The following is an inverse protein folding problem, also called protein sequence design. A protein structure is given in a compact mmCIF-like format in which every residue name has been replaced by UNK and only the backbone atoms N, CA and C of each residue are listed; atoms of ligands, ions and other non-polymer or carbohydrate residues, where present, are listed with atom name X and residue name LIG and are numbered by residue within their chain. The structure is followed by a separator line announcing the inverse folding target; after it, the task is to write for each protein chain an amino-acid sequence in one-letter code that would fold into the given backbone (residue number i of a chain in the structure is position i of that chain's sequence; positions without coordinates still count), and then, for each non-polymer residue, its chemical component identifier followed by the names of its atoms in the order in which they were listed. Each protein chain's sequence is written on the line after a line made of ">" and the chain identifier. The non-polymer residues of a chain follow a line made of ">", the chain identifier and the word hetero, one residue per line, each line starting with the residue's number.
data_IF_847644118987
#
_entry.id   IF_847644118987
#
_cell.length_a   1.000
_cell.length_b   1.000
_cell.length_c   1.000
_cell.angle_alpha   90.00
_cell.angle_beta   90.00
_cell.angle_gamma   90.00
#
_symmetry.space_group_name_H-M   'P 1'
#
loop_
_entity.id
_entity.type
_entity.pdbx_description
1 polymer ?
#
# COMPACT_ATOMS: atom_id res chain seq x y z
N UNK A 1 -4.44 27.79 -15.25
CA UNK A 1 -5.22 27.72 -16.43
C UNK A 1 -5.28 29.20 -17.12
N UNK A 2 -5.68 30.20 -16.50
CA UNK A 2 -5.71 31.66 -17.59
C UNK A 2 -4.61 31.61 -18.22
N UNK A 3 -3.93 31.67 -17.38
CA UNK A 3 -2.44 31.98 -18.28
C UNK A 3 -1.86 30.91 -20.00
N UNK A 4 -2.69 30.07 -19.96
CA UNK A 4 -2.15 28.70 -20.61
C UNK A 4 -3.34 29.13 -21.92
N UNK A 5 -4.80 29.29 -21.33
CA UNK A 5 -5.28 29.65 -22.14
C UNK A 5 -5.49 30.69 -23.05
N UNK A 6 -4.99 32.30 -22.46
CA UNK A 6 -3.96 32.85 -22.51
C UNK A 6 -3.30 32.68 -24.32
N UNK A 7 -2.42 32.17 -23.83
CA UNK A 7 -0.96 31.53 -24.21
C UNK A 7 -1.69 31.21 -26.07
N UNK A 8 -2.66 29.81 -26.00
CA UNK A 8 -3.57 28.77 -27.37
C UNK A 8 -3.67 30.34 -27.86
N UNK A 9 -4.72 30.96 -26.93
CA UNK A 9 -5.71 32.32 -27.86
C UNK A 9 -4.21 32.99 -28.85
N UNK A 10 -3.04 33.26 -28.38
CA UNK A 10 -2.40 34.03 -29.23
C UNK A 10 -1.33 33.54 -29.89
N UNK A 11 -1.11 32.13 -29.42
CA UNK A 11 0.17 31.60 -30.28
C UNK A 11 -0.86 30.50 -31.29
N UNK A 12 -1.72 29.43 -30.77
CA UNK A 12 -2.28 28.72 -31.46
C UNK A 12 -3.63 29.35 -31.59
N UNK A 13 -4.13 30.17 -31.74
CA UNK A 13 -5.82 30.70 -32.03
C UNK A 13 -6.55 29.54 -33.16
N UNK A 14 -5.55 28.83 -34.16
CA UNK A 14 -6.57 28.14 -35.19
C UNK A 14 -6.19 26.38 -34.75
N UNK A 15 -5.89 26.30 -33.28
CA UNK A 15 -5.26 25.08 -32.91
C UNK A 15 -3.65 24.44 -32.91
N UNK A 16 -3.45 23.38 -32.64
CA UNK A 16 -2.33 23.10 -32.68
C UNK A 16 -2.03 21.78 -33.07
N UNK A 17 -0.57 22.07 -34.25
CA UNK A 17 -0.22 21.18 -35.38
C UNK A 17 -0.19 19.65 -34.43
N UNK A 18 -0.61 18.58 -35.08
CA UNK A 18 -0.42 17.00 -35.31
C UNK A 18 0.31 16.58 -35.81
N UNK A 19 1.35 15.63 -35.47
CA UNK A 19 2.06 14.72 -36.02
C UNK A 19 2.35 13.65 -36.15
N UNK A 20 2.72 12.71 -37.21
CA UNK A 20 2.47 11.24 -36.52
C UNK A 20 4.20 11.18 -35.97
N UNK A 21 4.57 10.15 -35.47
CA UNK A 21 5.69 9.87 -34.56
C UNK A 21 6.87 9.44 -35.71
N UNK A 22 6.62 8.93 -36.51
CA UNK A 22 6.97 8.29 -37.79
C UNK A 22 7.68 9.26 -38.91
N UNK A 23 7.11 10.96 -39.09
CA UNK A 23 7.27 11.59 -39.25
C UNK A 23 8.17 13.05 -38.69
N UNK A 24 8.46 12.60 -37.52
CA UNK A 24 9.26 13.57 -36.83
C UNK A 24 10.35 12.94 -35.83
N UNK A 25 10.92 11.64 -35.91
CA UNK A 25 11.91 11.13 -35.45
C UNK A 25 11.73 9.53 -35.87
N UNK A 26 12.55 8.94 -35.15
CA UNK A 26 13.19 7.36 -35.38
C UNK A 26 13.21 6.61 -34.44
N UNK A 27 13.41 5.20 -34.61
CA UNK A 27 13.21 4.45 -33.45
C UNK A 27 14.64 3.56 -33.69
N UNK A 28 15.25 3.36 -32.56
CA UNK A 28 16.02 2.54 -32.35
C UNK A 28 16.28 1.41 -31.45
N UNK A 29 16.87 0.46 -31.52
CA UNK A 29 16.82 -0.98 -30.67
C UNK A 29 17.82 -0.59 -29.47
N UNK A 30 17.46 -1.24 -28.45
CA UNK A 30 18.75 -1.44 -26.79
C UNK A 30 19.52 -1.99 -27.66
N UNK A 31 20.40 -2.40 -26.17
CA UNK A 31 21.87 -3.48 -26.37
C UNK A 31 21.15 -5.13 -27.26
N UNK A 32 22.14 -5.35 -27.92
CA UNK A 32 22.35 -6.38 -28.87
C UNK A 32 23.27 -7.63 -28.60
N UNK A 33 23.14 -8.75 -28.53
CA UNK A 33 24.39 -9.29 -29.16
C UNK A 33 24.46 -10.11 -27.47
N UNK A 34 24.16 -9.14 -26.47
CA UNK A 34 25.11 -9.77 -25.23
C UNK A 34 24.41 -10.70 -24.15
N UNK A 35 25.07 -11.28 -23.80
CA UNK A 35 24.87 -12.44 -22.84
C UNK A 35 24.77 -12.05 -21.13
N UNK A 36 24.19 -13.36 -20.58
CA UNK A 36 24.49 -12.67 -19.03
C UNK A 36 25.34 -12.25 -18.07
N UNK A 37 26.59 -12.68 -19.06
CA UNK A 37 27.60 -12.84 -18.54
C UNK A 37 28.28 -11.11 -18.59
N UNK A 38 27.94 -10.69 -20.22
CA UNK A 38 27.71 -9.07 -20.13
C UNK A 38 27.40 -8.51 -19.14
N UNK A 39 26.30 -8.40 -18.55
CA UNK A 39 26.02 -7.40 -17.17
C UNK A 39 26.85 -7.52 -15.87
N UNK A 40 27.94 -8.78 -15.76
CA UNK A 40 28.04 -9.24 -14.07
C UNK A 40 29.45 -7.97 -13.97
N UNK A 41 29.99 -7.39 -14.99
CA UNK A 41 30.81 -7.04 -14.46
C UNK A 41 31.01 -5.86 -16.12
N UNK A 42 30.78 -4.51 -15.64
CA UNK A 42 30.36 -4.03 -17.17
C UNK A 42 31.67 -2.69 -17.07
N UNK A 43 32.19 -2.02 -18.43
CA UNK A 43 32.89 -0.87 -18.54
C UNK A 43 32.34 -0.08 -18.62
N UNK A 44 31.00 -0.04 -18.82
CA UNK A 44 30.21 0.91 -19.54
C UNK A 44 28.66 0.95 -18.42
N UNK A 45 27.98 1.85 -18.71
CA UNK A 45 26.15 1.79 -18.10
C UNK A 45 25.49 1.71 -19.00
N UNK A 46 24.39 1.06 -18.48
CA UNK A 46 22.86 0.94 -19.55
C UNK A 46 22.05 1.33 -18.76
N UNK A 47 20.77 1.73 -18.98
CA UNK A 47 19.31 2.20 -18.59
C UNK A 47 18.56 0.53 -18.25
N UNK A 48 18.20 -0.20 -17.07
CA UNK A 48 17.65 -0.79 -17.20
C UNK A 48 16.07 -1.01 -17.35
N UNK A 49 15.44 -1.91 -17.81
CA UNK A 49 13.83 -1.88 -17.82
C UNK A 49 13.37 -1.68 -16.82
N UNK A 50 13.47 -1.99 -15.79
CA UNK A 50 12.41 -1.04 -14.35
C UNK A 50 12.78 0.61 -14.27
N UNK A 51 13.88 0.65 -14.92
CA UNK A 51 14.17 2.12 -14.63
C UNK A 51 13.32 3.01 -16.04
N UNK A 52 12.89 2.18 -17.33
CA UNK A 52 12.27 2.94 -18.16
C UNK A 52 10.65 2.60 -17.35
N UNK A 53 10.42 1.56 -16.98
CA UNK A 53 9.24 1.13 -16.56
C UNK A 53 8.21 1.62 -15.43
N UNK A 54 9.25 2.87 -14.56
CA UNK A 54 8.82 2.78 -13.18
C UNK A 54 8.68 4.60 -13.08
N UNK A 55 10.00 5.10 -13.85
CA UNK A 55 10.08 6.50 -13.95
C UNK A 55 9.55 7.14 -15.51
N UNK A 56 8.81 8.16 -15.32
CA UNK A 56 8.59 9.12 -16.36
C UNK A 56 9.69 9.92 -16.86
N UNK A 57 10.91 10.21 -16.01
CA UNK A 57 12.32 10.71 -16.68
C UNK A 57 13.09 9.94 -16.15
N UNK A 58 14.42 9.63 -16.48
CA UNK A 58 15.82 9.11 -16.70
C UNK A 58 16.29 8.92 -15.11
N UNK A 59 15.95 7.82 -14.29
CA UNK A 59 17.28 8.16 -13.23
C UNK A 59 18.55 7.85 -13.30
N UNK A 60 19.62 9.00 -13.43
CA UNK A 60 20.94 8.32 -13.71
C UNK A 60 21.54 7.85 -12.37
N UNK A 61 21.01 7.75 -11.38
CA UNK A 61 21.36 7.12 -9.96
C UNK A 61 21.05 5.20 -10.37
N UNK A 62 20.16 4.84 -10.97
CA UNK A 62 19.69 3.65 -11.24
C UNK A 62 19.85 3.10 -12.43
N UNK A 63 21.05 3.61 -13.17
CA UNK A 63 21.68 2.16 -13.61
C UNK A 63 22.54 1.16 -13.52
N UNK A 64 22.91 0.38 -14.35
CA UNK A 64 23.69 -0.80 -14.18
C UNK A 64 24.75 -0.81 -15.20
N UNK A 65 25.87 -1.53 -14.76
CA UNK A 65 26.72 -1.52 -15.69
C UNK A 65 26.66 -2.71 -17.31
N UNK A 66 27.22 -2.68 -18.06
CA UNK A 66 27.44 -3.64 -19.39
C UNK A 66 28.81 -3.48 -19.54
N UNK A 67 29.71 -4.43 -20.25
CA UNK A 67 30.66 -4.83 -21.00
C UNK A 67 30.48 -4.38 -22.33
N UNK A 68 31.02 -3.51 -23.03
CA UNK A 68 31.22 -3.20 -24.80
C UNK A 68 32.63 -3.54 -25.27
N UNK A 69 33.04 -3.82 -25.86
CA UNK A 69 33.73 -4.40 -26.61
C UNK A 69 34.10 -2.80 -27.27
N UNK A 70 35.89 -2.63 -27.75
CA UNK A 70 36.00 -1.24 -27.96
C UNK A 70 35.74 -0.82 -29.67
N UNK A 71 35.37 -1.89 -30.42
CA UNK A 71 35.02 -1.73 -31.88
C UNK A 71 33.54 -2.20 -32.03
N UNK A 72 32.84 -1.79 -30.67
CA UNK A 72 31.27 -2.70 -30.78
C UNK A 72 30.23 -1.29 -31.00
N UNK A 73 29.49 -1.31 -31.80
CA UNK A 73 28.41 -0.46 -32.25
C UNK A 73 27.53 -0.63 -31.81
N UNK A 74 26.66 -0.06 -30.85
CA UNK A 74 25.93 0.07 -30.08
C UNK A 74 25.00 1.43 -30.34
N UNK A 75 24.20 1.45 -29.97
CA UNK A 75 22.81 2.68 -29.51
C UNK A 75 22.93 3.33 -28.75
N UNK A 76 23.48 4.56 -28.02
CA UNK A 76 23.72 5.04 -27.00
C UNK A 76 22.21 6.28 -26.66
N UNK A 77 21.96 6.80 -25.52
CA UNK A 77 20.99 7.49 -25.19
C UNK A 77 21.55 8.62 -25.14
N UNK A 78 20.45 9.69 -25.49
CA UNK A 78 20.77 11.39 -25.93
C UNK A 78 19.67 12.17 -24.78
N UNK A 79 19.94 13.23 -24.17
CA UNK A 79 19.05 14.40 -23.98
C UNK A 79 17.67 14.08 -25.45
N UNK A 80 16.75 14.07 -24.37
CA UNK A 80 15.12 14.51 -25.40
C UNK A 80 15.19 12.97 -26.34
N UNK A 81 15.32 11.77 -25.84
CA UNK A 81 15.19 10.39 -26.29
C UNK A 81 13.84 10.28 -25.44
N UNK A 82 13.43 9.58 -26.19
CA UNK A 82 12.09 8.59 -25.71
C UNK A 82 12.60 7.09 -25.57
N UNK A 83 11.99 6.83 -24.55
CA UNK A 83 12.77 5.11 -23.99
C UNK A 83 11.16 4.39 -23.91
N UNK A 84 10.97 3.52 -24.56
CA UNK A 84 10.09 2.59 -23.97
C UNK A 84 10.22 1.31 -24.04
N UNK A 85 9.46 0.80 -23.01
CA UNK A 85 9.44 -0.57 -22.80
C UNK A 85 8.78 -1.39 -23.63
N UNK A 86 9.76 -2.53 -24.46
CA UNK A 86 9.28 -3.60 -26.07
C UNK A 86 8.04 -4.43 -25.42
N UNK A 87 7.92 -5.19 -24.61
CA UNK A 87 7.00 -5.40 -24.08
C UNK A 87 6.84 -5.56 -22.27
N UNK A 88 5.37 -6.27 -22.00
CA UNK A 88 4.54 -6.04 -20.51
C UNK A 88 4.17 -7.53 -20.63
N UNK A 89 3.79 -8.13 -19.38
CA UNK A 89 2.36 -9.18 -19.09
C UNK A 89 1.18 -8.69 -19.06
N UNK A 90 0.87 -7.25 -18.66
CA UNK A 90 -0.46 -5.96 -19.01
C UNK A 90 -0.33 -5.48 -20.23
N UNK A 91 -1.36 -5.65 -20.30
CA UNK A 91 -1.81 -4.59 -21.74
C UNK A 91 -1.50 -3.29 -21.43
N UNK A 92 -1.78 -2.47 -20.35
CA UNK A 92 -1.86 -1.46 -20.11
C UNK A 92 -0.62 -0.88 -19.41
N UNK A 93 0.29 -1.95 -19.05
CA UNK A 93 1.71 -1.68 -18.54
C UNK A 93 2.67 -1.64 -20.02
N UNK A 94 2.10 -2.16 -21.22
CA UNK A 94 2.66 -1.96 -22.31
C UNK A 94 3.12 -0.97 -23.31
N UNK A 95 4.71 -0.44 -23.43
CA UNK A 95 4.96 0.89 -24.43
C UNK A 95 5.09 1.68 -23.12
N UNK A 96 5.75 1.46 -21.54
CA UNK A 96 5.58 2.56 -20.53
C UNK A 96 6.87 2.97 -21.45
N UNK A 97 6.56 4.96 -20.80
CA UNK A 97 7.51 5.41 -21.37
C UNK A 97 8.39 6.55 -20.23
N UNK A 98 9.82 6.30 -20.51
CA UNK A 98 10.68 7.39 -20.06
C UNK A 98 11.53 8.05 -20.80
N UNK A 99 11.76 9.38 -19.88
CA UNK A 99 12.21 10.74 -20.73
C UNK A 99 13.61 10.78 -20.65
N UNK A 100 14.76 10.98 -21.53
CA UNK A 100 16.19 11.41 -21.26
C UNK A 100 15.84 13.30 -20.98
N UNK A 101 15.56 13.78 -19.72
CA UNK A 101 15.49 14.96 -19.21
C UNK A 101 16.56 16.14 -19.16
N UNK A 102 17.68 15.23 -18.58
CA UNK A 102 18.99 15.78 -18.71
C UNK A 102 19.93 15.39 -19.59
N UNK A 103 21.01 16.04 -19.64
CA UNK A 103 22.38 16.01 -20.70
C UNK A 103 23.21 14.71 -20.11
N UNK A 104 23.21 14.40 -20.99
CA UNK A 104 24.42 13.14 -20.92
C UNK A 104 25.46 13.00 -20.97
N UNK A 105 26.76 12.94 -20.60
CA UNK A 105 27.91 13.10 -20.91
C UNK A 105 28.82 11.77 -20.90
N UNK A 106 28.15 10.60 -20.63
CA UNK A 106 29.02 9.44 -20.94
C UNK A 106 28.11 8.36 -22.11
N UNK A 107 28.51 7.72 -22.67
CA UNK A 107 27.83 6.88 -23.07
C UNK A 107 27.38 5.83 -22.40
N UNK A 108 25.78 5.91 -22.19
CA UNK A 108 24.92 4.87 -21.42
C UNK A 108 24.36 4.28 -22.72
N UNK A 109 24.02 3.18 -22.49
CA UNK A 109 23.25 2.54 -23.30
C UNK A 109 21.45 1.72 -23.06
N UNK A 110 20.84 1.14 -23.81
CA UNK A 110 19.34 0.96 -23.43
C UNK A 110 19.60 -0.69 -23.05
N UNK A 111 18.61 -1.53 -22.46
CA UNK A 111 18.01 -2.46 -22.61
C UNK A 111 17.45 -3.55 -23.50
N UNK A 112 18.24 -4.11 -23.64
CA UNK A 112 17.55 -5.19 -25.09
C UNK A 112 15.80 -5.42 -25.32
N UNK A 113 15.39 -5.22 -23.79
CA UNK A 113 13.87 -5.17 -23.76
C UNK A 113 12.68 -3.58 -24.02
N UNK A 114 13.93 -2.52 -24.14
CA UNK A 114 13.18 -0.89 -24.33
C UNK A 114 13.61 -1.11 -26.08
N UNK A 115 13.47 0.18 -26.30
CA UNK A 115 13.27 0.42 -27.60
C UNK A 115 13.79 2.15 -27.53
N UNK A 116 14.63 2.93 -28.08
CA UNK A 116 14.10 4.47 -27.78
C UNK A 116 13.44 5.02 -28.95
N UNK A 117 13.31 6.09 -29.15
CA UNK A 117 12.53 7.37 -30.11
C UNK A 117 13.31 8.14 -30.33
N UNK A 118 14.27 8.89 -31.13
CA UNK A 118 14.72 10.45 -30.89
C UNK A 118 13.87 11.09 -32.06
N UNK A 119 14.16 12.46 -31.56
CA UNK A 119 13.03 13.24 -32.82
C UNK A 119 14.48 13.57 -34.02
N UNK A 120 14.11 14.26 -34.90
CA UNK A 120 14.43 14.69 -35.82
C UNK A 120 15.02 16.40 -35.70
N UNK A 121 14.38 16.77 -35.10
CA UNK A 121 14.32 18.48 -34.55
C UNK A 121 14.45 18.23 -33.32
N UNK A 122 15.69 18.17 -32.33
CA UNK A 122 15.93 18.39 -30.56
C UNK A 122 15.01 19.72 -30.03
N UNK A 123 14.69 20.50 -30.98
CA UNK A 123 14.02 21.49 -30.76
C UNK A 123 12.17 21.61 -30.11
N UNK A 124 11.92 20.89 -31.06
CA UNK A 124 10.11 20.19 -31.72
C UNK A 124 9.58 20.25 -30.44
N UNK A 125 10.41 19.63 -28.89
CA UNK A 125 9.53 19.42 -27.76
C UNK A 125 9.99 19.64 -26.61
N UNK A 126 10.35 20.33 -25.52
CA UNK A 126 10.55 20.37 -24.16
C UNK A 126 10.80 18.83 -23.77
N UNK A 127 12.08 18.13 -23.09
CA UNK A 127 11.49 16.90 -22.88
C UNK A 127 10.77 16.40 -21.35
N UNK A 128 10.62 17.96 -20.54
CA UNK A 128 10.36 17.44 -19.60
C UNK A 128 8.61 17.75 -20.01
N UNK A 129 8.15 17.80 -20.86
CA UNK A 129 6.83 18.33 -21.24
C UNK A 129 6.38 16.78 -21.94
N UNK A 130 6.95 15.94 -22.53
CA UNK A 130 6.98 14.65 -23.24
C UNK A 130 7.24 13.53 -21.76
N UNK A 131 7.67 13.56 -20.63
CA UNK A 131 7.11 12.84 -19.64
C UNK A 131 5.77 13.23 -19.25
N UNK A 132 5.47 13.87 -19.25
CA UNK A 132 3.79 14.29 -19.01
C UNK A 132 2.97 13.56 -19.96
N UNK A 133 3.33 13.91 -20.95
CA UNK A 133 2.35 13.88 -22.09
C UNK A 133 2.15 12.25 -22.99
N UNK A 134 3.44 12.12 -22.51
CA UNK A 134 2.96 10.22 -22.85
C UNK A 134 3.26 9.27 -22.04
N UNK A 135 2.95 9.73 -20.38
CA UNK A 135 2.25 9.41 -19.38
C UNK A 135 0.68 9.16 -19.25
N UNK A 136 0.00 10.17 -20.38
CA UNK A 136 -1.57 10.53 -19.58
C UNK A 136 -2.11 9.59 -20.33
N UNK A 137 -3.17 9.47 -20.18
CA UNK A 137 -4.31 8.72 -20.23
C UNK A 137 -4.81 8.50 -21.48
N UNK A 138 -4.61 9.80 -22.16
CA UNK A 138 -5.28 9.98 -23.93
C UNK A 138 -4.15 9.30 -24.57
N UNK A 139 -3.18 9.50 -24.46
CA UNK A 139 -1.95 8.89 -25.02
C UNK A 139 -2.06 7.54 -24.61
N UNK A 140 -2.08 7.09 -23.84
CA UNK A 140 -2.17 5.58 -23.52
C UNK A 140 -3.15 4.53 -24.06
N UNK A 141 -4.15 5.69 -24.10
CA UNK A 141 -5.40 4.62 -24.26
C UNK A 141 -5.08 4.06 -26.46
N UNK A 142 -4.42 5.51 -26.75
CA UNK A 142 -3.81 4.82 -27.98
C UNK A 142 -2.77 3.50 -28.00
N UNK A 143 -2.05 3.40 -27.83
CA UNK A 143 -0.92 2.56 -27.33
C UNK A 143 -1.46 1.16 -27.45
N UNK A 144 -2.57 1.04 -26.30
CA UNK A 144 -3.10 -0.27 -26.77
C UNK A 144 -3.90 -0.74 -28.16
N UNK A 145 -3.95 0.07 -29.19
CA UNK A 145 -4.46 -0.23 -30.36
C UNK A 145 -2.86 -0.24 -31.30
N UNK A 146 -1.88 -0.24 -30.26
CA UNK A 146 -0.39 -0.51 -31.58
C UNK A 146 0.62 -1.98 -30.58
N UNK A 147 -0.65 -2.37 -29.70
CA UNK A 147 0.28 -3.72 -29.58
C UNK A 147 -0.50 -4.77 -29.66
N UNK A 148 0.56 -5.97 -29.89
CA UNK A 148 -0.15 -7.51 -30.49
C UNK A 148 0.85 -8.43 -28.96
N UNK A 149 -0.24 -9.75 -28.87
CA UNK A 149 -0.26 -10.50 -28.05
C UNK A 149 -1.16 -10.90 -27.38
N UNK A 150 -1.48 -12.54 -26.66
CA UNK A 150 -2.25 -12.63 -25.75
C UNK A 150 -1.90 -12.51 -24.20
N UNK A 151 -0.76 -13.57 -23.91
CA UNK A 151 0.00 -13.56 -22.74
C UNK A 151 0.67 -12.59 -22.35
N UNK A 152 2.05 -12.27 -23.30
CA UNK A 152 3.02 -11.16 -22.91
C UNK A 152 2.35 -9.93 -24.47
N UNK A 153 2.28 -9.29 -23.96
CA UNK A 153 2.22 -8.14 -25.50
C UNK A 153 3.60 -7.31 -25.85
N UNK A 154 3.51 -7.22 -26.80
CA UNK A 154 4.57 -6.82 -27.78
C UNK A 154 4.47 -4.94 -28.57
N UNK A 155 4.97 -4.38 -28.58
CA UNK A 155 5.05 -3.11 -29.22
C UNK A 155 5.37 -3.27 -30.74
N UNK A 156 4.40 -3.32 -31.20
CA UNK A 156 5.01 -2.46 -32.58
C UNK A 156 5.11 -1.48 -33.00
N UNK A 157 6.65 -1.07 -33.50
CA UNK A 157 7.28 0.12 -33.57
C UNK A 157 6.71 0.48 -34.70
N UNK A 158 6.27 -0.29 -35.91
CA UNK A 158 5.36 0.03 -37.59
C UNK A 158 3.85 0.92 -37.20
N UNK A 159 3.31 0.48 -36.63
CA UNK A 159 2.02 0.99 -35.60
C UNK A 159 2.47 2.47 -34.89
N UNK A 160 3.10 2.30 -34.15
CA UNK A 160 3.26 3.04 -33.25
C UNK A 160 4.06 4.48 -34.15
N UNK A 161 4.76 4.15 -34.82
CA UNK A 161 5.00 5.60 -35.91
C UNK A 161 3.82 6.00 -36.50
N UNK A 162 2.41 5.18 -36.53
CA UNK A 162 1.50 5.97 -36.94
C UNK A 162 0.93 7.01 -36.09
N UNK A 163 0.81 6.99 -34.92
CA UNK A 163 0.49 7.73 -33.91
C UNK A 163 0.53 9.27 -33.72
N UNK A 164 -0.06 9.89 -33.90
CA UNK A 164 -0.26 11.20 -34.04
C UNK A 164 -0.05 12.26 -32.87
N UNK A 165 0.76 13.36 -32.30
CA UNK A 165 0.66 13.64 -31.26
C UNK A 165 0.49 15.27 -31.13
N UNK A 166 0.40 16.22 -30.53
CA UNK A 166 0.50 17.64 -30.89
C UNK A 166 1.83 18.01 -30.61
N UNK A 167 1.81 19.42 -31.44
CA UNK A 167 2.88 20.09 -31.17
C UNK A 167 2.27 21.32 -31.00
N UNK A 168 2.41 21.69 -29.42
CA UNK A 168 2.35 23.06 -29.07
C UNK A 168 3.71 24.23 -29.20
N UNK A 169 3.20 25.45 -29.33
CA UNK A 169 4.62 25.87 -29.40
C UNK A 169 5.38 25.64 -27.70
N UNK A 170 6.55 25.93 -27.70
CA UNK A 170 7.36 25.66 -26.57
C UNK A 170 6.81 26.41 -25.46
N UNK A 171 6.73 27.90 -25.66
CA UNK A 171 6.32 28.55 -24.69
C UNK A 171 5.09 28.12 -23.84
N UNK A 172 4.13 27.07 -24.82
CA UNK A 172 2.85 26.32 -24.09
C UNK A 172 3.50 25.18 -23.53
N UNK A 173 4.46 24.48 -23.79
CA UNK A 173 5.13 23.30 -23.30
C UNK A 173 5.80 23.67 -21.82
N UNK A 174 6.76 24.83 -21.93
CA UNK A 174 7.12 24.89 -20.75
C UNK A 174 6.25 25.50 -19.42
N UNK A 175 4.79 25.98 -19.68
CA UNK A 175 4.32 26.51 -18.84
C UNK A 175 3.11 25.62 -18.12
N UNK A 176 3.06 24.64 -19.75
CA UNK A 176 2.23 23.40 -18.85
C UNK A 176 3.08 22.42 -17.89
N UNK A 177 4.62 22.19 -18.25
CA UNK A 177 5.62 21.86 -17.04
C UNK A 177 5.87 22.02 -15.95
N UNK A 178 5.53 23.74 -16.02
CA UNK A 178 5.82 24.16 -14.81
C UNK A 178 4.83 24.00 -13.71
N UNK A 179 3.52 23.91 -14.57
CA UNK A 179 2.17 23.31 -13.28
C UNK A 179 2.31 22.19 -12.94
N UNK A 180 2.63 21.43 -14.10
CA UNK A 180 2.72 19.88 -13.50
C UNK A 180 3.60 19.36 -12.94
N UNK A 181 4.53 19.85 -12.95
CA UNK A 181 5.53 19.94 -11.99
C UNK A 181 5.71 20.11 -10.42
N UNK A 182 5.24 21.35 -10.62
CA UNK A 182 4.98 21.75 -9.36
C UNK A 182 4.23 20.76 -8.58
N UNK A 183 2.45 20.57 -9.36
CA UNK A 183 2.11 19.63 -8.46
C UNK A 183 2.21 18.26 -8.14
N UNK A 184 3.31 17.65 -9.23
CA UNK A 184 4.16 16.60 -8.87
C UNK A 184 4.76 16.72 -7.71
N UNK A 185 5.97 17.93 -7.33
CA UNK A 185 6.03 18.10 -6.35
C UNK A 185 5.80 18.38 -4.74
N UNK A 186 4.33 19.32 -5.00
CA UNK A 186 3.26 19.18 -3.88
C UNK A 186 2.48 17.70 -3.21
N UNK A 187 2.16 16.93 -4.40
CA UNK A 187 2.04 15.68 -4.11
C UNK A 187 2.36 14.68 -3.32
N UNK A 188 4.35 14.63 -3.52
CA UNK A 188 5.68 14.06 -2.96
C UNK A 188 5.42 14.28 -1.94
N UNK A 189 5.74 16.18 -1.63
CA UNK A 189 6.06 16.25 -0.26
C UNK A 189 4.60 16.20 0.29
N UNK A 190 3.67 16.20 0.22
CA UNK A 190 2.56 15.83 0.83
C UNK A 190 2.45 14.59 1.42
N UNK A 191 2.65 13.68 0.30
CA UNK A 191 2.24 12.17 1.10
C UNK A 191 2.94 11.59 1.64
N UNK A 192 4.76 12.02 1.47
CA UNK A 192 5.89 11.83 2.66
C UNK A 192 5.12 12.07 4.16
N UNK A 193 4.53 13.83 4.12
CA UNK A 193 4.45 13.92 5.40
C UNK A 193 3.27 12.96 6.26
N UNK A 194 2.24 13.18 4.84
CA UNK A 194 1.05 12.15 5.47
C UNK A 194 1.57 10.85 6.07
N UNK A 195 2.48 10.21 5.25
CA UNK A 195 2.94 9.09 5.48
C UNK A 195 3.42 8.68 6.97
N UNK A 196 4.61 10.19 6.84
CA UNK A 196 5.42 10.08 8.24
C UNK A 196 4.27 10.43 9.40
N UNK A 197 3.60 11.34 9.41
CA UNK A 197 2.88 11.34 10.43
C UNK A 197 1.57 10.13 10.85
N UNK A 198 1.20 9.59 10.01
CA UNK A 198 0.60 7.97 10.14
C UNK A 198 1.32 6.90 10.89
N UNK A 199 2.83 7.06 10.45
CA UNK A 199 3.68 5.92 10.94
C UNK A 199 4.25 6.82 12.37
N UNK A 200 4.07 8.07 12.80
CA UNK A 200 4.34 8.26 14.58
C UNK A 200 3.45 7.96 15.10
N UNK A 201 1.87 8.55 14.62
CA UNK A 201 0.92 8.24 14.91
C UNK A 201 0.97 6.68 15.61
N UNK A 202 0.87 6.12 14.76
CA UNK A 202 0.87 4.34 15.42
C UNK A 202 1.69 4.13 16.12
N UNK A 203 3.30 4.70 16.31
CA UNK A 203 4.39 4.59 17.30
C UNK A 203 3.64 4.76 18.54
N UNK A 204 3.13 6.05 18.25
CA UNK A 204 2.52 6.52 19.32
C UNK A 204 1.40 5.67 20.42
N UNK A 205 0.68 5.51 19.43
CA UNK A 205 -0.59 4.55 19.91
C UNK A 205 0.06 3.19 20.72
N UNK A 206 0.95 2.39 20.29
CA UNK A 206 1.48 1.28 20.30
C UNK A 206 2.56 1.58 21.54
N UNK A 207 3.08 3.23 21.93
CA UNK A 207 3.73 3.18 23.21
C UNK A 207 2.66 3.03 24.32
N UNK A 208 1.55 4.25 24.09
CA UNK A 208 0.29 4.37 25.04
C UNK A 208 -0.18 2.78 25.44
N UNK A 209 -0.37 2.27 24.77
CA UNK A 209 -1.20 0.95 24.77
C UNK A 209 0.06 0.01 25.40
N UNK A 210 1.05 0.29 25.22
CA UNK A 210 1.82 -1.04 26.16
C UNK A 210 2.29 -0.31 27.68
N UNK A 211 2.21 0.69 27.27
CA UNK A 211 2.48 1.64 29.03
C UNK A 211 1.21 1.28 29.77
N UNK A 212 -0.02 0.95 29.32
CA UNK A 212 -1.12 1.44 29.84
C UNK A 212 -1.63 -0.19 30.34
N UNK A 213 -1.32 -0.84 29.58
CA UNK A 213 -1.66 -2.42 29.34
C UNK A 213 -0.45 -2.96 30.42
N UNK A 214 1.12 -2.33 31.06
CA UNK A 214 2.24 -3.25 31.44
C UNK A 214 2.18 -2.33 33.04
N UNK A 215 1.79 -3.47 33.93
CA UNK A 215 1.73 -3.51 35.34
C UNK A 215 2.96 -3.85 36.06
N UNK A 216 4.16 -4.07 35.09
CA UNK A 216 5.03 -4.61 35.55
C UNK A 216 6.07 -4.11 37.18
N UNK A 217 6.13 -3.01 36.59
CA UNK A 217 6.79 -1.53 37.36
C UNK A 217 6.07 -1.02 38.43
N UNK A 218 4.94 -0.94 38.64
CA UNK A 218 3.80 -0.76 39.70
C UNK A 218 4.03 -1.13 41.00
N UNK A 219 5.14 -2.46 40.94
CA UNK A 219 5.95 -3.28 42.50
C UNK A 219 7.77 -2.86 42.88
N UNK A 220 7.86 -1.87 41.95
CA UNK A 220 9.43 -1.34 42.20
C UNK A 220 9.36 -0.09 43.23
N UNK A 221 10.14 -0.79 43.88
CA UNK A 221 10.20 0.11 45.24
C UNK A 221 11.10 1.24 45.17
N UNK A 222 10.79 2.49 45.95
CA UNK A 222 10.47 4.05 45.99
C UNK A 222 11.30 4.17 45.70
N UNK A 223 12.85 3.23 45.86
CA UNK A 223 14.46 3.84 46.15
C UNK A 223 15.09 4.07 44.81
N UNK A 224 14.76 3.91 43.13
CA UNK A 224 15.27 4.06 42.60
C UNK A 224 14.73 4.92 41.39
N UNK A 225 13.45 5.63 42.38
CA UNK A 225 12.39 6.60 41.13
C UNK A 225 12.94 7.38 40.75
N UNK A 226 14.32 7.42 39.68
CA UNK A 226 14.91 8.85 38.92
C UNK A 226 14.89 8.46 37.33
N UNK A 227 14.74 7.34 37.26
CA UNK A 227 14.62 6.79 35.59
C UNK A 227 12.99 6.10 34.79
N UNK A 228 12.09 6.09 35.10
CA UNK A 228 11.03 5.65 34.27
C UNK A 228 9.58 6.36 35.30
N UNK A 229 9.92 7.71 35.45
CA UNK A 229 7.94 7.69 35.46
C UNK A 229 7.23 7.47 34.36
N UNK A 230 6.27 5.99 34.31
CA UNK A 230 5.15 6.43 33.10
C UNK A 230 4.44 7.53 33.66
N UNK A 231 3.87 8.37 32.88
CA UNK A 231 3.35 9.30 33.05
C UNK A 231 1.22 9.09 32.43
N UNK A 232 1.26 8.38 33.35
CA UNK A 232 -0.11 8.49 33.48
C UNK A 232 -1.23 9.49 33.13
N UNK A 233 -2.18 9.52 32.28
CA UNK A 233 -3.34 10.61 32.81
C UNK A 233 -3.50 10.70 33.99
N UNK A 234 -3.93 11.88 34.81
CA UNK A 234 -4.30 12.21 36.24
C UNK A 234 -4.92 11.23 37.01
N UNK A 235 -6.16 11.08 35.74
CA UNK A 235 -7.40 10.28 36.12
C UNK A 235 -7.28 9.01 36.87
N UNK A 236 -6.47 8.05 35.74
CA UNK A 236 -6.06 6.95 36.10
C UNK A 236 -4.54 6.72 37.03
N UNK A 237 -3.86 7.77 37.06
CA UNK A 237 -2.61 7.84 38.47
C UNK A 237 -3.63 7.93 39.55
N UNK A 238 -4.55 9.16 39.95
CA UNK A 238 -5.32 8.34 41.15
C UNK A 238 -6.34 7.53 41.47
N UNK A 239 -6.32 7.12 40.46
CA UNK A 239 -7.15 5.13 40.40
C UNK A 239 -6.07 4.56 40.93
N UNK A 240 -5.32 4.54 40.38
CA UNK A 240 -4.08 3.62 40.90
C UNK A 240 -3.80 3.60 42.11
N UNK A 241 -3.39 4.73 42.92
CA UNK A 241 -2.50 5.60 43.94
C UNK A 241 -4.01 4.89 45.19
N UNK A 242 -5.37 5.12 44.74
CA UNK A 242 -6.56 4.89 45.72
C UNK A 242 -7.31 3.36 45.60
N UNK A 243 -6.71 2.70 44.32
CA UNK A 243 -7.60 0.89 44.72
C UNK A 243 -6.77 0.22 44.18
N UNK A 244 -5.44 0.81 43.80
CA UNK A 244 -4.24 -0.72 43.77
C UNK A 244 -2.81 -0.10 44.35
N UNK A 245 -2.60 0.13 45.70
CA UNK A 245 -2.03 1.04 46.34
C UNK A 245 -0.24 0.01 46.44
N UNK A 246 -0.85 -1.14 46.93
CA UNK A 246 0.15 -2.32 46.73
C UNK A 246 0.54 -3.45 45.29
N UNK A 247 -0.05 -2.42 44.43
CA UNK A 247 0.02 -3.35 42.49
C UNK A 247 -1.58 -3.81 42.51
N UNK A 248 -1.32 -4.56 41.21
CA UNK A 248 -2.16 -5.59 40.65
C UNK A 248 -1.75 -6.94 40.89
N UNK A 249 -3.07 -7.68 41.12
CA UNK A 249 -2.94 -8.90 40.82
C UNK A 249 -2.67 -9.58 39.44
N UNK A 250 -1.82 -10.52 39.19
CA UNK A 250 -2.18 -11.54 37.97
C UNK A 250 -2.60 -13.20 38.08
N UNK A 251 -3.56 -13.37 37.44
CA UNK A 251 -4.09 -14.50 37.09
C UNK A 251 -3.37 -15.19 35.44
N UNK A 252 -3.28 -16.16 35.87
CA UNK A 252 -3.18 -16.99 34.28
C UNK A 252 -4.30 -16.88 33.95
N UNK A 253 -4.40 -17.59 32.62
CA UNK A 253 -5.36 -17.65 31.17
C UNK A 253 -6.20 -18.78 32.33
N UNK A 254 -5.74 -20.06 32.65
CA UNK A 254 -6.71 -21.04 32.98
C UNK A 254 -7.51 -20.90 34.09
N UNK A 255 -6.73 -20.16 35.01
CA UNK A 255 -7.86 -19.34 35.94
C UNK A 255 -9.35 -18.62 35.74
N UNK A 256 -9.07 -18.31 35.26
CA UNK A 256 -10.20 -16.99 34.50
C UNK A 256 -10.83 -17.46 33.55
N UNK A 257 -10.33 -18.41 32.22
CA UNK A 257 -10.77 -18.88 31.06
C UNK A 257 -11.29 -20.28 30.62
N UNK A 258 -12.38 -20.44 30.65
CA UNK A 258 -12.21 -21.80 29.28
C UNK A 258 -11.41 -21.77 28.30
N UNK A 259 -10.73 -22.49 28.15
CA UNK A 259 -9.91 -22.13 26.78
C UNK A 259 -10.15 -23.71 25.66
N UNK A 260 -10.58 -23.03 24.48
CA UNK A 260 -10.94 -24.12 23.94
C UNK A 260 -10.89 -23.97 22.37
N UNK A 261 -10.51 -25.41 21.67
CA UNK A 261 -10.31 -24.49 19.97
C UNK A 261 -11.71 -24.10 19.63
N UNK A 262 -11.59 -23.80 18.16
CA UNK A 262 -12.87 -24.05 17.05
C UNK A 262 -13.14 -24.89 16.66
N UNK A 263 -14.08 -25.07 15.71
CA UNK A 263 -14.56 -25.96 15.03
C UNK A 263 -14.62 -25.67 13.94
N UNK A 264 -14.34 -26.35 12.43
CA UNK A 264 -14.45 -26.40 11.25
C UNK A 264 -15.63 -27.75 10.80
N UNK A 265 -17.12 -27.35 11.08
CA UNK A 265 -17.83 -28.29 9.98
C UNK A 265 -17.64 -28.52 9.08
N UNK A 266 -18.53 -29.97 8.18
CA UNK A 266 -17.87 -30.16 7.24
C UNK A 266 -17.91 -29.33 6.17
N UNK A 267 -17.04 -29.05 4.78
CA UNK A 267 -17.34 -28.14 3.54
C UNK A 267 -17.96 -28.96 2.90
N UNK A 268 -18.16 -30.40 2.61
CA UNK A 268 -18.86 -30.87 1.83
C UNK A 268 -20.39 -31.43 2.09
N UNK A 269 -20.89 -31.09 3.58
CA UNK A 269 -22.09 -31.30 3.61
C UNK A 269 -23.00 -29.77 3.46
N UNK A 270 -23.63 -29.77 2.42
CA UNK A 270 -24.59 -28.23 2.22
C UNK A 270 -25.77 -28.04 3.03
N UNK A 271 -25.92 -28.69 3.84
CA UNK A 271 -26.76 -29.01 5.16
C UNK A 271 -26.24 -27.80 6.37
N UNK A 272 -25.09 -27.76 6.46
CA UNK A 272 -24.09 -27.20 7.68
C UNK A 272 -24.22 -25.95 6.93
N UNK A 273 -24.30 -25.37 6.04
CA UNK A 273 -23.53 -24.26 5.38
C UNK A 273 -25.04 -23.44 5.26
N UNK A 274 -25.69 -24.01 3.95
CA UNK A 274 -26.95 -23.18 3.19
C UNK A 274 -27.79 -22.96 4.58
N UNK A 275 -28.20 -21.16 4.19
CA UNK A 275 -29.34 -20.69 5.42
C UNK A 275 -28.39 -20.64 6.35
N UNK A 276 -27.62 -20.79 6.99
CA UNK A 276 -27.05 -20.80 8.04
C UNK A 276 -27.35 -19.28 8.53
N UNK A 277 -27.68 -19.44 9.97
CA UNK A 277 -28.12 -18.08 11.08
C UNK A 277 -27.10 -18.20 12.18
N UNK A 278 -26.02 -18.81 12.05
CA UNK A 278 -25.02 -18.25 13.40
C UNK A 278 -23.77 -18.54 12.79
N UNK A 279 -23.20 -17.13 13.50
CA UNK A 279 -21.99 -17.03 12.75
C UNK A 279 -20.69 -17.35 12.70
N UNK A 280 -19.91 -17.85 12.07
CA UNK A 280 -18.58 -18.58 11.72
C UNK A 280 -17.34 -17.83 11.47
N UNK A 281 -16.66 -17.50 12.45
CA UNK A 281 -15.51 -16.82 12.40
C UNK A 281 -14.28 -17.26 11.45
N UNK A 282 -13.66 -16.61 11.08
CA UNK A 282 -12.21 -16.80 9.86
C UNK A 282 -11.44 -15.59 10.36
N UNK A 283 -10.28 -15.33 9.85
CA UNK A 283 -9.64 -14.45 9.87
C UNK A 283 -9.50 -13.40 8.70
N UNK A 284 -10.42 -13.96 7.85
CA UNK A 284 -10.76 -12.97 7.06
C UNK A 284 -12.29 -11.68 7.86
N UNK A 285 -12.52 -12.93 8.64
CA UNK A 285 -13.53 -11.31 9.13
C UNK A 285 -13.15 -10.53 9.81
N UNK A 286 -11.93 -11.04 10.18
CA UNK A 286 -10.90 -9.87 11.30
C UNK A 286 -10.27 -9.04 10.27
N UNK A 287 -10.08 -8.97 9.38
CA UNK A 287 -9.37 -8.36 7.97
C UNK A 287 -11.11 -7.39 7.84
N UNK A 288 -11.97 -7.99 7.21
CA UNK A 288 -12.83 -6.88 6.63
C UNK A 288 -13.58 -6.22 7.68
N UNK A 289 -13.87 -7.06 8.66
CA UNK A 289 -15.19 -6.32 10.08
C UNK A 289 -14.49 -5.61 10.89
N UNK A 290 -13.08 -5.59 11.25
CA UNK A 290 -12.26 -5.53 12.58
C UNK A 290 -12.20 -6.53 13.57
N UNK A 291 -11.63 -5.98 14.77
CA UNK A 291 -11.32 -6.73 16.12
C UNK A 291 -12.91 -6.75 16.92
N UNK A 292 -13.78 -6.09 16.39
CA UNK A 292 -15.51 -6.75 17.66
C UNK A 292 -15.93 -6.73 16.10
N UNK A 293 -16.29 -8.38 16.19
CA UNK A 293 -17.05 -8.78 15.27
C UNK A 293 -18.60 -9.24 16.43
N UNK A 294 -19.15 -8.72 15.58
CA UNK A 294 -20.81 -8.87 15.75
C UNK A 294 -21.36 -9.96 14.42
N UNK A 295 -20.76 -9.50 13.35
CA UNK A 295 -21.50 -11.00 12.19
C UNK A 295 -20.16 -11.83 11.94
N UNK A 296 -20.41 -12.09 10.95
CA UNK A 296 -19.56 -13.45 10.17
C UNK A 296 -19.93 -13.18 8.37
N UNK A 297 -18.71 -13.06 7.74
CA UNK A 297 -19.43 -12.87 6.29
C UNK A 297 -19.52 -14.71 6.13
N UNK A 298 -19.59 -15.75 6.60
CA UNK A 298 -20.34 -16.88 6.46
C UNK A 298 -20.63 -17.36 7.70
N UNK A 299 -21.96 -18.09 7.71
CA UNK A 299 -23.12 -19.00 8.90
C UNK A 299 -22.56 -20.39 8.62
N UNK A 300 -23.53 -21.04 9.61
CA UNK A 300 -23.50 -22.49 9.81
C UNK A 300 -24.85 -22.46 10.04
N UNK A 301 -25.32 -23.40 9.99
CA UNK A 301 -26.50 -24.01 10.62
C UNK A 301 -26.82 -24.78 11.87
N UNK A 302 -27.72 -24.68 12.85
CA UNK A 302 -27.68 -25.50 14.10
C UNK A 302 -27.38 -27.05 13.84
N UNK A 303 -27.43 -27.08 12.98
CA UNK A 303 -27.43 -29.17 12.47
C UNK A 303 -25.71 -28.92 12.45
N UNK A 304 -24.77 -27.98 11.91
CA UNK A 304 -23.58 -27.84 11.80
C UNK A 304 -23.15 -28.41 13.50
N UNK A 305 -23.32 -27.97 14.38
CA UNK A 305 -22.87 -27.69 15.27
C UNK A 305 -22.70 -29.35 16.17
N UNK A 306 -23.68 -30.30 16.09
CA UNK A 306 -22.98 -31.90 17.07
C UNK A 306 -23.27 -32.14 18.12
N UNK A 307 -24.14 -31.35 18.41
CA UNK A 307 -24.20 -31.16 19.84
C UNK A 307 -22.98 -30.39 20.57
N UNK A 308 -22.06 -29.60 19.95
CA UNK A 308 -21.12 -28.42 20.59
C UNK A 308 -22.41 -27.64 20.91
N UNK A 309 -22.01 -26.92 22.17
CA UNK A 309 -22.51 -25.89 22.11
C UNK A 309 -21.69 -24.51 21.80
N UNK A 310 -22.61 -23.40 21.47
CA UNK A 310 -21.71 -22.17 20.86
C UNK A 310 -20.84 -21.31 22.03
N UNK A 311 -19.68 -20.75 21.80
CA UNK A 311 -18.92 -19.91 22.63
C UNK A 311 -19.77 -18.87 22.87
N UNK A 312 -19.90 -17.95 24.31
CA UNK A 312 -21.00 -17.34 24.29
C UNK A 312 -20.87 -15.89 24.04
N UNK A 313 -21.17 -14.77 23.48
CA UNK A 313 -20.90 -13.21 23.92
C UNK A 313 -19.74 -12.91 25.20
N UNK A 314 -18.90 -11.57 24.46
CA UNK A 314 -18.11 -11.25 25.41
C UNK A 314 -17.08 -12.50 25.61
N UNK A 315 -16.64 -13.74 24.55
CA UNK A 315 -15.30 -14.01 23.92
C UNK A 315 -14.55 -13.41 23.15
N UNK A 316 -12.96 -14.21 24.01
CA UNK A 316 -11.67 -13.67 22.72
C UNK A 316 -11.44 -14.81 21.98
N UNK A 317 -11.56 -14.61 20.78
CA UNK A 317 -10.50 -15.57 19.90
C UNK A 317 -9.31 -14.86 20.02
N UNK A 318 -8.57 -16.01 19.58
CA UNK A 318 -7.28 -15.80 19.43
C UNK A 318 -6.30 -16.65 18.88
N UNK A 319 -5.78 -16.53 17.32
CA UNK A 319 -5.12 -17.55 16.56
C UNK A 319 -3.56 -18.12 16.93
N UNK A 320 -3.98 -19.56 17.42
CA UNK A 320 -3.02 -20.26 17.95
C UNK A 320 -1.91 -21.01 16.56
N UNK A 321 -2.56 -20.74 15.76
CA UNK A 321 -1.93 -21.26 14.25
C UNK A 321 -1.58 -20.70 13.20
N UNK A 322 -1.12 -20.45 12.30
CA UNK A 322 -0.74 -19.66 10.66
C UNK A 322 -0.92 -18.54 11.40
N UNK A 323 -1.96 -17.31 11.43
CA UNK A 323 -1.47 -15.85 11.47
C UNK A 323 -1.51 -15.93 13.09
N UNK A 324 -0.74 -16.20 13.48
CA UNK A 324 -0.13 -16.35 15.57
C UNK A 324 -0.77 -15.41 16.13
N UNK A 325 -1.40 -15.05 17.21
CA UNK A 325 -1.78 -13.86 17.77
C UNK A 325 -2.86 -12.46 17.47
N UNK A 326 -3.39 -12.94 16.44
CA UNK A 326 -4.36 -12.18 15.95
C UNK A 326 -5.55 -12.40 16.77
N UNK A 327 -6.32 -11.66 17.12
CA UNK A 327 -7.42 -11.76 17.99
C UNK A 327 -8.64 -11.24 17.63
N UNK A 328 -10.07 -11.11 17.94
CA UNK A 328 -10.57 -10.52 18.09
C UNK A 328 -11.73 -10.40 19.06
N UNK A 329 -12.64 -9.47 19.78
CA UNK A 329 -13.65 -9.55 20.77
C UNK A 329 -15.09 -9.96 20.06
N UNK A 330 -15.17 -10.89 20.14
CA UNK A 330 -17.23 -11.34 20.11
C UNK A 330 -17.83 -10.85 21.01
N UNK A 331 -18.87 -10.43 19.99
CA UNK A 331 -20.27 -9.48 20.59
C UNK A 331 -20.94 -10.91 20.31
N UNK A 332 -21.27 -11.70 20.22
CA UNK A 332 -22.30 -12.33 19.26
C UNK A 332 -22.20 -14.02 19.85
N UNK A 333 -23.07 -14.58 20.10
CA UNK A 333 -23.17 -16.14 20.41
C UNK A 333 -22.63 -16.57 19.09
N UNK A 334 -21.37 -17.80 19.16
CA UNK A 334 -20.84 -17.96 17.65
C UNK A 334 -19.77 -18.89 17.73
N UNK A 335 -19.22 -19.29 16.21
CA UNK A 335 -18.30 -20.15 16.27
C UNK A 335 -17.38 -19.77 15.25
N UNK A 336 -15.89 -20.39 15.61
CA UNK A 336 -14.95 -19.86 14.34
C UNK A 336 -14.24 -21.22 14.00
N UNK A 337 -13.37 -21.08 13.20
CA UNK A 337 -12.56 -22.11 12.84
C UNK A 337 -11.27 -22.97 13.87
N UNK A 338 -10.75 -23.74 13.10
CA UNK A 338 -10.09 -24.50 14.42
C UNK A 338 -8.78 -23.50 14.33
N UNK A 339 -8.45 -22.58 13.53
CA UNK A 339 -7.18 -21.86 13.67
C UNK A 339 -7.45 -20.82 14.90
N UNK A 340 -8.78 -20.74 15.61
CA UNK A 340 -8.63 -19.94 16.57
C UNK A 340 -8.80 -21.00 17.96
N UNK A 341 -8.23 -20.01 18.92
CA UNK A 341 -8.87 -20.76 20.17
C UNK A 341 -9.59 -19.60 21.18
N UNK A 342 -10.42 -19.91 21.62
CA UNK A 342 -11.41 -19.48 22.29
C UNK A 342 -11.03 -19.08 23.76
N UNK A 343 -11.32 -17.90 24.14
CA UNK A 343 -11.01 -17.55 25.34
C UNK A 343 -12.84 -17.32 26.02
N UNK A 344 -13.28 -17.83 27.10
CA UNK A 344 -14.63 -17.60 27.39
C UNK A 344 -14.50 -17.66 29.00
N UNK A 345 -15.02 -16.48 29.40
CA UNK A 345 -14.79 -16.25 31.13
C UNK A 345 -15.58 -17.24 31.79
N UNK A 346 -15.08 -17.80 32.58
CA UNK A 346 -15.40 -18.66 33.42
C UNK A 346 -16.74 -17.90 34.49
N UNK A 347 -18.12 -19.07 34.28
CA UNK A 347 -19.24 -17.97 35.59
C UNK A 347 -18.81 -17.82 36.96
N UNK A 348 -17.61 -18.66 37.24
CA UNK A 348 -17.57 -19.21 38.77
C UNK A 348 -16.01 -18.77 38.99
N UNK A 349 -15.50 -17.53 38.58
CA UNK A 349 -13.74 -17.46 38.72
C UNK A 349 -14.29 -16.53 39.68
N UNK A 350 -15.16 -15.90 40.02
CA UNK A 350 -15.33 -14.87 41.45
C UNK A 350 -14.39 -13.23 41.13
N UNK A 351 -13.94 -13.43 39.39
CA UNK A 351 -12.78 -12.20 39.39
C UNK A 351 -13.84 -11.39 38.31
N UNK A 352 -13.93 -9.85 38.91
CA UNK A 352 -14.40 -8.98 38.50
C UNK A 352 -13.08 -8.36 36.92
N UNK A 353 -13.91 -9.05 35.21
CA UNK A 353 -12.80 -8.76 34.66
C UNK A 353 -13.71 -8.07 33.18
N UNK A 354 -13.55 -6.65 33.09
CA UNK A 354 -13.89 -6.24 31.57
C UNK A 354 -13.45 -6.94 30.57
N UNK A 355 -14.05 -7.46 29.86
CA UNK A 355 -13.44 -8.42 28.64
C UNK A 355 -13.30 -7.29 27.68
N UNK A 356 -13.71 -6.47 27.23
CA UNK A 356 -12.74 -5.27 26.45
C UNK A 356 -11.23 -5.18 26.72
N UNK A 357 -11.45 -4.78 28.03
CA UNK A 357 -9.77 -4.56 28.81
C UNK A 357 -9.13 -5.51 28.50
N UNK A 358 -9.46 -6.84 29.00
CA UNK A 358 -8.89 -8.18 28.18
C UNK A 358 -8.41 -8.59 26.90
N UNK A 359 -9.92 -8.10 26.00
CA UNK A 359 -9.20 -7.70 24.53
C UNK A 359 -7.90 -6.77 24.32
N UNK A 360 -7.60 -5.94 25.29
CA UNK A 360 -6.88 -4.97 25.14
C UNK A 360 -4.92 -5.48 25.20
N UNK A 361 -5.22 -6.42 26.50
CA UNK A 361 -4.38 -7.08 26.80
C UNK A 361 -3.99 -8.29 26.11
N UNK A 362 -5.09 -8.48 24.92
CA UNK A 362 -4.59 -9.53 23.95
C UNK A 362 -3.53 -9.30 23.03
N UNK A 363 -3.47 -7.89 22.90
CA UNK A 363 -2.05 -7.43 22.04
C UNK A 363 -1.10 -7.85 22.70
N UNK A 364 -0.45 -7.71 23.85
CA UNK A 364 0.41 -8.48 24.43
C UNK A 364 0.59 -9.65 24.65
N UNK A 365 -0.69 -10.60 24.54
CA UNK A 365 -1.01 -11.91 24.62
C UNK A 365 -0.26 -12.56 23.42
N UNK A 366 -1.18 -11.56 22.17
CA UNK A 366 -0.54 -12.03 20.89
C UNK A 366 1.14 -12.04 20.36
N UNK A 367 1.64 -10.81 21.02
CA UNK A 367 3.10 -11.00 21.18
C UNK A 367 3.94 -11.71 21.26
N UNK A 368 3.47 -12.18 22.72
CA UNK A 368 4.02 -12.99 23.38
C UNK A 368 3.63 -14.64 22.92
N UNK A 369 2.46 -14.82 22.08
CA UNK A 369 2.05 -15.79 21.29
C UNK A 369 3.55 -16.07 19.81
N UNK A 370 3.64 -15.21 19.51
CA UNK A 370 4.69 -15.10 18.09
C UNK A 370 5.58 -15.60 18.53
N UNK A 371 6.07 -15.49 19.87
CA UNK A 371 7.86 -15.60 20.61
C UNK A 371 7.77 -17.35 20.92
N UNK A 372 6.71 -17.95 21.35
CA UNK A 372 6.21 -18.95 22.10
C UNK A 372 5.54 -19.88 21.04
N UNK A 373 5.94 -20.24 20.46
CA UNK A 373 5.65 -20.95 19.01
C UNK A 373 6.35 -22.35 18.88
N UNK A 374 5.99 -23.94 18.94
CA UNK A 374 6.88 -25.15 18.77
C UNK A 374 7.19 -25.14 17.01
N UNK A 375 8.76 -25.17 16.54
CA UNK A 375 9.03 -25.20 15.52
C UNK A 375 8.98 -26.29 14.79
N UNK A 376 8.27 -27.41 15.21
CA UNK A 376 8.21 -28.73 14.37
C UNK A 376 6.95 -28.58 13.72
N UNK A 377 7.21 -28.98 12.34
CA UNK A 377 6.09 -28.76 11.33
C UNK A 377 5.10 -27.48 11.13
N UNK A 378 4.31 -27.60 11.43
CA UNK A 378 3.46 -26.10 11.17
C UNK A 378 3.54 -25.39 12.48
N UNK A 379 4.27 -24.12 12.25
CA UNK A 379 4.23 -23.40 13.39
C UNK A 379 2.96 -22.98 14.60
N UNK A 380 2.47 -23.48 15.70
CA UNK A 380 1.25 -23.94 16.62
C UNK A 380 2.06 -23.08 18.35
N UNK A 381 0.65 -22.26 18.89
CA UNK A 381 1.15 -21.92 19.89
C UNK A 381 1.64 -23.15 21.24
N UNK A 382 2.69 -22.98 21.80
CA UNK A 382 2.88 -23.92 22.69
C UNK A 382 1.57 -24.14 23.86
N UNK A 383 0.77 -24.57 23.72
CA UNK A 383 -0.76 -24.78 24.85
C UNK A 383 -0.33 -24.69 25.75
N UNK A 384 0.37 -25.44 26.55
CA UNK A 384 0.67 -25.67 27.89
C UNK A 384 1.18 -24.21 28.75
N UNK A 385 2.00 -23.81 27.82
CA UNK A 385 2.70 -22.29 28.16
C UNK A 385 1.44 -21.21 28.17
N UNK A 386 0.80 -21.62 27.11
CA UNK A 386 -0.18 -20.64 26.71
C UNK A 386 -1.21 -20.59 28.20
N UNK A 387 -1.97 -21.75 28.73
CA UNK A 387 -2.77 -21.69 29.82
C UNK A 387 -2.06 -20.71 30.93
N UNK A 388 -0.88 -21.12 31.11
CA UNK A 388 0.00 -20.44 32.34
C UNK A 388 0.79 -19.33 31.97
N UNK A 389 0.36 -18.12 31.06
CA UNK A 389 0.19 -17.03 30.78
C UNK A 389 -0.30 -16.33 32.08
N UNK A 390 0.62 -15.31 32.21
CA UNK A 390 -0.21 -14.70 33.34
C UNK A 390 -0.54 -13.07 32.89
N UNK A 391 -1.59 -12.64 33.16
CA UNK A 391 -2.23 -11.20 32.75
C UNK A 391 -2.42 -10.84 33.88
N UNK A 392 -2.47 -8.46 33.79
CA UNK A 392 -2.73 -8.41 35.20
C UNK A 392 -4.74 -8.11 35.46
N UNK A 393 -5.13 -7.94 36.36
CA UNK A 393 -6.50 -7.95 37.18
C UNK A 393 -6.62 -6.64 38.10
N UNK A 394 -6.48 -5.89 37.26
CA UNK A 394 -6.61 -3.99 38.41
C UNK A 394 -8.22 -3.87 38.75
N UNK A 395 -8.63 -3.46 39.80
CA UNK A 395 -9.72 -2.88 40.00
C UNK A 395 -10.63 -2.67 38.69
N UNK A 396 -12.01 -3.02 38.93
CA UNK A 396 -12.78 -2.88 37.71
C UNK A 396 -12.80 -1.63 37.43
N UNK A 397 -12.74 -0.18 37.86
CA UNK A 397 -12.74 1.23 37.67
C UNK A 397 -11.52 1.60 36.73
N UNK A 398 -10.45 0.71 37.18
CA UNK A 398 -8.99 0.95 36.33
C UNK A 398 -9.13 0.20 35.06
N UNK A 399 -9.77 -0.99 34.79
CA UNK A 399 -9.84 -1.66 33.52
C UNK A 399 -10.75 -0.59 32.73
N UNK A 400 -12.10 -0.16 33.45
CA UNK A 400 -13.17 0.99 32.49
C UNK A 400 -12.29 2.20 31.82
N UNK A 401 -11.33 2.62 33.37
CA UNK A 401 -10.83 3.80 32.82
C UNK A 401 -9.78 3.56 31.45
N UNK A 402 -9.10 2.93 31.83
CA UNK A 402 -7.97 2.04 30.53
C UNK A 402 -8.31 2.15 29.37
N UNK A 403 -9.66 0.98 29.16
CA UNK A 403 -10.56 1.18 28.27
C UNK A 403 -11.08 2.40 27.60
N UNK A 404 -11.84 3.25 28.33
CA UNK A 404 -11.91 4.31 28.00
C UNK A 404 -10.93 5.25 27.13
N UNK A 405 -9.48 5.11 27.39
CA UNK A 405 -8.63 5.70 27.56
C UNK A 405 -7.86 5.35 25.59
N UNK A 406 -7.76 3.64 25.82
CA UNK A 406 -7.55 3.16 24.56
C UNK A 406 -8.32 3.15 23.48
N UNK A 407 -9.88 3.26 23.52
CA UNK A 407 -11.15 3.34 23.08
C UNK A 407 -10.83 4.87 22.18
N UNK A 408 -10.75 6.16 22.80
CA UNK A 408 -10.54 7.36 22.05
C UNK A 408 -9.34 7.17 21.51
N UNK A 409 -8.24 6.39 21.46
CA UNK A 409 -7.28 6.59 20.98
C UNK A 409 -7.09 5.82 19.69
N UNK A 410 -8.04 4.89 19.44
CA UNK A 410 -8.28 3.81 18.92
C UNK A 410 -8.94 4.82 17.30
N UNK A 411 -10.34 5.32 17.94
CA UNK A 411 -11.07 6.33 17.25
C UNK A 411 -10.26 7.02 16.63
N UNK A 412 -9.18 7.62 17.25
CA UNK A 412 -8.23 8.78 16.29
C UNK A 412 -7.26 7.93 15.30
N UNK A 413 -6.90 7.26 15.91
CA UNK A 413 -5.86 6.50 15.07
C UNK A 413 -6.76 5.62 13.55
N UNK A 414 -8.21 5.46 13.87
CA UNK A 414 -8.41 4.86 12.70
C UNK A 414 -9.40 6.31 11.69
N UNK A 415 -9.47 7.26 12.45
CA UNK A 415 -9.81 8.16 11.18
C UNK A 415 -8.79 8.47 11.15
N UNK A 416 -7.68 8.61 11.04
CA UNK A 416 -6.22 9.35 10.02
C UNK A 416 -6.28 8.14 9.62
N UNK A 417 -6.21 6.85 9.60
CA UNK A 417 -5.83 5.98 8.97
C UNK A 417 -6.48 5.52 7.56
N UNK A 418 -8.25 6.07 7.52
CA UNK A 418 -9.20 6.01 6.79
C UNK A 418 -8.92 7.67 6.16
N UNK A 419 -8.50 8.72 6.31
CA UNK A 419 -8.75 9.91 5.82
C UNK A 419 -7.10 9.51 5.04
N UNK A 420 -5.92 9.68 5.60
CA UNK A 420 -4.76 9.68 4.59
C UNK A 420 -4.72 8.85 3.37
N UNK A 421 -5.30 8.10 3.51
CA UNK A 421 -5.52 6.88 2.07
C UNK A 421 -6.56 7.44 1.00
N UNK A 422 -7.50 8.11 1.32
CA UNK A 422 -8.60 8.84 0.92
C UNK A 422 -7.93 10.11 0.22
N UNK A 423 -7.07 11.07 1.45
CA UNK A 423 -7.02 12.64 0.20
C UNK A 423 -6.19 12.13 -0.53
N UNK A 424 -4.60 11.15 -0.03
CA UNK A 424 -3.95 10.39 -1.57
C UNK A 424 -4.90 10.32 -2.86
N UNK A 425 -5.43 9.41 -2.65
CA UNK A 425 -6.55 8.86 -3.73
C UNK A 425 -6.96 10.27 -4.24
N UNK A 426 -7.84 11.22 -3.51
CA UNK A 426 -8.18 12.37 -4.02
C UNK A 426 -7.17 13.33 -4.82
N UNK A 427 -6.22 13.39 -3.82
CA UNK A 427 -4.95 14.38 -4.77
C UNK A 427 -4.67 13.77 -6.38
N UNK A 428 -4.35 12.19 -6.06
CA UNK A 428 -3.97 11.44 -7.12
C UNK A 428 -5.28 12.07 -8.19
N UNK A 429 -6.64 11.97 -8.01
CA UNK A 429 -7.65 12.00 -8.90
C UNK A 429 -7.81 13.22 -9.77
N UNK A 430 -7.90 14.23 -8.59
CA UNK A 430 -7.42 16.17 -9.11
C UNK A 430 -6.04 16.06 -10.06
N UNK A 431 -4.93 15.50 -9.63
CA UNK A 431 -3.81 15.71 -10.20
C UNK A 431 -4.12 15.25 -11.81
N UNK A 432 -4.66 14.00 -11.93
CA UNK A 432 -4.61 12.93 -13.52
C UNK A 432 -6.17 13.92 -14.24
N UNK A 433 -6.70 14.50 -13.61
CA UNK A 433 -7.95 15.81 -13.86
C UNK A 433 -7.48 16.62 -14.64
N UNK A 434 -6.61 17.42 -13.78
CA UNK A 434 -5.90 18.88 -14.34
C UNK A 434 -4.57 17.98 -15.50
N UNK A 435 -4.26 17.41 -15.29
CA UNK A 435 -3.29 16.70 -16.77
C UNK A 435 -4.07 16.27 -18.21
N UNK A 436 -4.95 15.56 -17.91
CA UNK A 436 -5.57 15.51 -19.12
C UNK A 436 -6.50 16.86 -19.43
N UNK A 437 -6.65 18.05 -18.88
CA UNK A 437 -7.08 19.19 -19.12
C UNK A 437 -6.21 19.91 -19.75
N UNK A 438 -4.60 19.90 -19.77
CA UNK A 438 -4.09 20.35 -19.62
C UNK A 438 -2.67 20.13 -21.06
N UNK A 439 -3.30 18.37 -21.09
CA UNK A 439 -2.64 17.57 -22.39
C UNK A 439 -3.83 17.57 -23.45
N UNK A 440 -4.52 18.34 -23.11
CA UNK A 440 -5.80 17.91 -24.21
C UNK A 440 -5.33 19.02 -25.47
N UNK A 441 -5.63 18.91 -26.67
CA UNK A 441 -5.36 19.82 -27.50
C UNK A 441 -6.56 19.99 -28.69
N UNK A 442 -6.79 21.17 -29.21
CA UNK A 442 -7.53 21.15 -30.64
C UNK A 442 -6.84 20.98 -31.72
N UNK A 443 -6.91 20.03 -32.51
CA UNK A 443 -6.16 20.10 -34.07
C UNK A 443 -6.24 21.38 -34.55
N UNK A 444 -5.35 21.64 -35.83
CA UNK A 444 -5.59 22.82 -36.43
C UNK A 444 -6.56 22.64 -37.45
N UNK A 445 -7.25 23.54 -37.83
CA UNK A 445 -8.67 23.09 -38.35
C UNK A 445 -8.46 23.55 -40.18
N UNK A 446 -8.09 22.53 -40.82
CA UNK A 446 -7.52 22.75 -42.41
C UNK A 446 -8.32 23.95 -42.83
N UNK A 447 -7.65 24.98 -43.62
CA UNK A 447 -8.08 26.21 -44.42
C UNK A 447 -8.93 24.69 -45.67
N UNK A 448 -10.40 25.92 -45.16
CA UNK A 448 -11.21 25.22 -46.64
C UNK A 448 -10.38 26.44 -47.67
N UNK A 449 -9.68 25.85 -48.58
CA UNK A 449 -10.03 26.60 -49.81
C UNK A 449 -10.91 26.83 -50.16
N UNK A 450 -10.81 28.04 -50.10
CA UNK A 450 -12.10 28.88 -51.16
C UNK A 450 -11.94 28.71 -51.91
N UNK A 451 -12.62 27.67 -53.35
CA UNK A 451 -12.74 27.39 -54.76
C UNK A 451 -13.07 29.19 -55.28
N UNK A 452 -12.21 30.04 -55.70
CA UNK A 452 -12.73 31.19 -56.38
C UNK A 452 -13.31 30.20 -57.91
N UNK A 453 -14.75 30.40 -58.12
CA UNK A 453 -15.47 30.28 -59.60
C UNK A 453 -15.01 31.91 -60.20
#
# INVERSE_FOLDING_TARGET
>A
MHKIERLLQTLAPKGVEFRKLGDIGEFYGGLVGKSKKSFSQGNKFYVPYVNVFNNPQLDLNALESVQIGDKEKQNTIQLGDVLFTGSSENLEDCAMSCVVTQKIEKDIYLNSFCFGFRFFDENLFNPSFLKHFLRDYNFRKNISKVVNGVTRFNVSKQLLSKITIPIPPLEIQQEIVKILDAFTELNTELNTELNTELKARKKQYEYYQNMLLDFKDIHSNHKDAKMSAKTYPKRLQTLLQTLAPKGVEFKTLEEVFEIKNGYTPSKNNPEFWEKGTIPWFRMEDIRENGRILKDSIQHITPKALKNKKLFPKNSIIISTTATIGEHALLIVDSLANQQFTFLSKKANCGIALDMKFFFYQCFLLGEWCKKNTNVSGFASVDMTAFKKYKFPIPPLEIQQEIVKILDQFLALTTDLLAGIPAEIKARKKQYEYYREKLLTFKPLTPHKEVKKC
#
